data_IF_695256395102
#
_entry.id   IF_695256395102
#
_cell.length_a   1.000
_cell.length_b   1.000
_cell.length_c   1.000
_cell.angle_alpha   90.00
_cell.angle_beta   90.00
_cell.angle_gamma   90.00
#
_symmetry.space_group_name_H-M   'P 1'
#
loop_
_entity.id
_entity.type
_entity.pdbx_description
1 polymer ?
#
# COMPACT_ATOMS: atom_id res chain seq x y z
N UNK A 1 -2.15 9.06 40.10
CA UNK A 1 -2.63 7.86 39.79
C UNK A 1 -2.27 8.32 38.13
N UNK A 2 -1.09 7.30 37.60
CA UNK A 2 -1.00 7.58 36.02
C UNK A 2 -1.67 7.13 35.19
N UNK A 3 -2.51 7.44 34.75
CA UNK A 3 -3.61 7.03 33.71
C UNK A 3 -2.68 6.90 32.27
N UNK A 4 -2.07 6.58 32.01
CA UNK A 4 -1.41 5.94 30.67
C UNK A 4 -2.29 5.91 29.53
N UNK A 5 -1.93 6.80 28.81
CA UNK A 5 -3.29 7.15 27.75
C UNK A 5 -2.53 5.85 26.78
N UNK A 6 -3.49 5.47 26.25
CA UNK A 6 -3.60 4.87 25.37
C UNK A 6 -3.22 5.27 23.91
N UNK A 7 -2.14 4.54 23.56
CA UNK A 7 -1.87 4.95 22.21
C UNK A 7 -2.84 4.73 21.22
N UNK A 8 -3.22 5.61 20.09
CA UNK A 8 -4.55 5.24 18.99
C UNK A 8 -3.83 6.27 17.66
N UNK A 9 -4.38 4.94 16.29
CA UNK A 9 -3.75 5.33 15.35
C UNK A 9 -5.09 7.30 15.30
N UNK A 10 -4.61 7.86 14.26
CA UNK A 10 -5.38 9.00 13.75
C UNK A 10 -6.96 8.35 13.36
N UNK A 11 -7.22 7.03 13.65
CA UNK A 11 -8.76 6.70 12.76
C UNK A 11 -9.57 5.98 14.44
N UNK A 12 -8.62 6.48 15.21
CA UNK A 12 -9.04 6.15 16.76
C UNK A 12 -9.04 4.46 17.55
N UNK A 13 -8.01 3.74 16.21
CA UNK A 13 -8.13 2.33 16.75
C UNK A 13 -7.05 2.11 17.74
N UNK A 14 -7.22 1.60 19.01
CA UNK A 14 -5.83 1.36 20.44
C UNK A 14 -4.41 0.81 19.41
N UNK A 15 -3.68 1.04 19.58
CA UNK A 15 -2.50 0.04 19.33
C UNK A 15 -1.58 -0.36 20.90
N UNK A 16 -1.58 -1.57 20.81
CA UNK A 16 -0.63 -1.78 21.86
C UNK A 16 0.66 -2.10 21.67
N UNK A 17 1.21 -2.07 22.66
CA UNK A 17 2.77 -2.16 23.14
C UNK A 17 3.35 -3.29 22.72
N UNK A 18 2.52 -4.36 22.58
CA UNK A 18 3.18 -5.97 22.50
C UNK A 18 1.89 -6.63 21.76
N UNK A 19 2.14 -7.64 20.42
CA UNK A 19 0.92 -8.28 19.89
C UNK A 19 1.76 -9.52 20.52
N UNK A 20 0.87 -10.56 20.67
CA UNK A 20 1.43 -12.03 21.25
C UNK A 20 0.56 -12.67 20.16
N UNK A 21 1.38 -13.95 20.05
CA UNK A 21 0.30 -15.12 19.26
C UNK A 21 -1.05 -14.87 19.61
N UNK A 22 -1.48 -15.10 20.63
CA UNK A 22 -2.94 -14.72 21.13
C UNK A 22 -3.63 -13.41 20.69
N UNK A 23 -2.55 -12.59 20.29
CA UNK A 23 -3.72 -11.08 19.86
C UNK A 23 -4.35 -11.42 18.63
N UNK A 24 -3.83 -12.38 18.26
CA UNK A 24 -4.03 -12.42 16.55
C UNK A 24 -5.63 -12.30 16.16
N UNK A 25 -6.71 -11.51 16.10
CA UNK A 25 -8.05 -11.87 16.00
C UNK A 25 -8.42 -13.14 15.00
N UNK A 26 -8.86 -14.05 15.04
CA UNK A 26 -9.42 -15.11 14.27
C UNK A 26 -8.38 -15.26 13.29
N UNK A 27 -7.66 -16.38 13.27
CA UNK A 27 -6.55 -16.96 11.89
C UNK A 27 -7.82 -16.85 10.72
N UNK A 28 -7.13 -16.05 9.86
CA UNK A 28 -7.40 -15.89 8.38
C UNK A 28 -7.29 -16.95 8.02
N UNK A 29 -8.33 -17.08 7.25
CA UNK A 29 -8.38 -18.39 6.25
C UNK A 29 -7.33 -18.85 5.58
N UNK A 30 -6.69 -19.72 5.28
CA UNK A 30 -5.91 -20.02 4.32
C UNK A 30 -6.60 -19.35 2.78
N UNK A 31 -6.27 -18.09 2.58
CA UNK A 31 -7.08 -17.39 1.66
C UNK A 31 -5.43 -17.37 0.05
N UNK A 32 -6.19 -17.34 -0.95
CA UNK A 32 -5.17 -17.48 -1.91
C UNK A 32 -5.19 -16.21 -2.97
N UNK A 33 -4.02 -15.81 -2.76
CA UNK A 33 -4.29 -14.41 -3.87
C UNK A 33 -5.12 -14.93 -4.93
N UNK A 34 -5.95 -13.57 -5.97
CA UNK A 34 -6.64 -14.03 -6.62
C UNK A 34 -8.25 -14.35 -6.40
N UNK A 35 -8.32 -14.50 -5.54
CA UNK A 35 -9.76 -15.24 -5.04
C UNK A 35 -10.53 -14.31 -3.95
N UNK A 36 -11.81 -14.37 -4.26
CA UNK A 36 -12.53 -13.38 -3.12
C UNK A 36 -12.35 -14.27 -1.78
N UNK A 37 -12.12 -13.40 -0.48
CA UNK A 37 -12.09 -12.24 -0.73
C UNK A 37 -11.30 -11.03 -1.39
N UNK A 38 -10.30 -11.51 -1.88
CA UNK A 38 -8.86 -10.77 -2.63
C UNK A 38 -7.72 -10.18 -1.41
N UNK A 39 -8.23 -10.59 -0.17
CA UNK A 39 -7.37 -10.10 1.19
C UNK A 39 -5.63 -10.35 0.82
N UNK A 40 -5.61 -10.61 0.40
CA UNK A 40 -4.05 -11.31 -0.24
C UNK A 40 -3.49 -10.92 -1.71
N UNK A 41 -4.44 -10.38 -2.31
CA UNK A 41 -4.35 -9.82 -3.54
C UNK A 41 -5.48 -9.94 -4.69
N UNK A 42 -5.78 -9.12 -5.45
CA UNK A 42 -6.19 -9.03 -7.13
C UNK A 42 -6.09 -10.40 -7.85
N UNK A 43 -4.80 -10.28 -8.15
CA UNK A 43 -3.69 -11.24 -9.05
C UNK A 43 -3.64 -12.47 -8.20
N UNK A 44 -3.33 -13.82 -8.82
CA UNK A 44 -2.89 -14.91 -8.16
C UNK A 44 -1.32 -14.80 -8.01
N UNK A 45 -0.49 -13.86 -9.24
CA UNK A 45 0.82 -13.99 -9.40
C UNK A 45 1.48 -13.05 -8.70
N UNK A 46 0.66 -11.61 -8.22
CA UNK A 46 0.48 -10.19 -7.79
C UNK A 46 2.13 -9.81 -8.76
N UNK A 47 2.62 -8.98 -8.01
CA UNK A 47 4.07 -8.63 -8.61
C UNK A 47 5.00 -9.73 -8.69
N UNK A 48 4.91 -10.94 -8.58
CA UNK A 48 5.98 -11.25 -9.44
C UNK A 48 5.88 -11.83 -11.11
N UNK A 49 4.55 -11.83 -11.36
CA UNK A 49 4.45 -11.52 -12.61
C UNK A 49 4.67 -10.24 -13.67
N UNK A 50 3.88 -9.26 -12.44
CA UNK A 50 3.85 -8.27 -12.92
C UNK A 50 4.02 -7.17 -11.66
N UNK A 51 5.22 -5.70 -11.59
CA UNK A 51 5.54 -5.13 -10.51
C UNK A 51 4.03 -4.13 -10.78
N UNK A 52 4.10 -3.18 -9.79
CA UNK A 52 2.93 -2.13 -9.67
C UNK A 52 3.71 -0.69 -10.35
N UNK A 53 2.70 -0.10 -11.41
CA UNK A 53 2.90 0.50 -12.27
C UNK A 53 3.60 1.77 -11.34
N UNK A 54 4.59 1.99 -11.82
CA UNK A 54 6.25 3.10 -10.88
C UNK A 54 4.86 4.74 -11.71
N UNK A 55 4.17 5.13 -11.44
CA UNK A 55 3.10 6.09 -11.56
C UNK A 55 3.33 7.60 -10.90
N UNK A 56 4.61 8.23 -11.44
CA UNK A 56 5.14 9.59 -10.95
C UNK A 56 4.03 10.60 -11.48
N UNK A 57 3.49 11.24 -10.67
CA UNK A 57 2.79 12.61 -10.80
C UNK A 57 3.40 14.20 -11.31
N UNK A 58 3.29 14.01 -12.38
CA UNK A 58 3.96 15.33 -12.71
C UNK A 58 3.14 16.16 -13.22
N UNK A 59 3.41 17.31 -13.79
CA UNK A 59 2.32 18.43 -14.70
C UNK A 59 2.98 20.44 -14.11
N UNK A 60 3.41 20.65 -14.65
CA UNK A 60 4.12 22.21 -14.17
C UNK A 60 3.99 23.01 -15.74
N UNK A 61 3.80 24.66 -15.18
CA UNK A 61 3.96 25.51 -16.39
C UNK A 61 2.98 24.62 -17.62
N UNK A 62 3.89 24.77 -18.75
CA UNK A 62 3.13 24.82 -20.07
C UNK A 62 2.81 23.10 -20.52
N UNK A 63 1.79 22.86 -21.73
CA UNK A 63 1.60 21.64 -22.02
C UNK A 63 2.84 20.57 -22.30
N UNK A 64 3.95 21.89 -23.50
CA UNK A 64 4.80 21.46 -23.51
C UNK A 64 6.26 21.28 -22.79
N UNK A 65 6.11 22.26 -22.09
CA UNK A 65 6.82 21.84 -20.97
C UNK A 65 6.64 20.16 -19.86
N UNK A 66 5.37 19.88 -19.41
CA UNK A 66 4.97 18.77 -19.01
C UNK A 66 5.63 17.80 -20.06
N UNK A 67 4.85 17.65 -21.15
CA UNK A 67 5.33 16.18 -22.44
C UNK A 67 6.48 16.13 -22.09
N UNK A 68 7.60 17.18 -22.31
CA UNK A 68 9.30 17.22 -22.22
C UNK A 68 9.40 16.00 -21.02
N UNK A 69 8.25 16.53 -20.17
CA UNK A 69 8.80 16.15 -18.43
C UNK A 69 8.48 14.46 -18.55
N UNK A 70 7.55 14.67 -19.20
CA UNK A 70 6.70 12.97 -19.36
C UNK A 70 7.80 11.96 -19.85
N UNK A 71 8.57 12.46 -21.66
CA UNK A 71 9.49 11.83 -22.21
C UNK A 71 10.49 11.58 -20.99
N UNK A 72 11.03 12.61 -20.06
CA UNK A 72 12.01 12.27 -19.36
C UNK A 72 11.82 11.13 -18.81
N UNK A 73 10.84 11.38 -17.87
CA UNK A 73 10.34 9.95 -16.61
C UNK A 73 10.38 8.75 -17.48
N UNK A 74 9.78 8.86 -18.27
CA UNK A 74 9.73 7.57 -19.59
C UNK A 74 10.94 6.86 -19.71
N UNK A 75 11.85 7.91 -20.29
CA UNK A 75 13.04 7.64 -20.19
C UNK A 75 13.85 6.69 -19.24
N UNK A 76 13.52 7.53 -17.78
CA UNK A 76 14.07 6.74 -16.77
C UNK A 76 13.22 5.67 -15.97
N UNK A 77 12.34 5.03 -16.70
CA UNK A 77 11.93 3.67 -16.16
C UNK A 77 10.24 4.16 -15.51
N UNK A 78 9.75 5.42 -16.10
CA UNK A 78 8.60 5.14 -15.20
C UNK A 78 7.66 4.10 -16.07
N UNK A 79 6.70 3.12 -15.77
CA UNK A 79 6.11 2.59 -16.39
C UNK A 79 4.36 2.59 -16.80
#
# INVERSE_FOLDING_TARGET
>A
MNLRSVIKTDSGIPVRKVYKKNSLRKKTQDQEPGRFPYLRGIYPDMYRERSWTMRQYSGFGSAEETNNRFKFLLSHGQT
#
